data_IF_152129935651
#
_entry.id   IF_152129935651
#
_cell.length_a   1.000
_cell.length_b   1.000
_cell.length_c   1.000
_cell.angle_alpha   90.00
_cell.angle_beta   90.00
_cell.angle_gamma   90.00
#
_symmetry.space_group_name_H-M   'P 1'
#
loop_
_entity.id
_entity.type
_entity.pdbx_description
1 polymer ?
#
# COMPACT_ATOMS: atom_id res chain seq x y z
N UNK A 1 -7.96 -14.30 -21.99
CA UNK A 1 -7.66 -12.99 -20.86
C UNK A 1 -6.37 -13.71 -20.25
N UNK A 2 -5.04 -13.03 -20.53
CA UNK A 2 -4.16 -13.59 -19.70
C UNK A 2 -4.49 -13.48 -17.81
N UNK A 3 -4.85 -14.35 -16.93
CA UNK A 3 -4.37 -14.54 -15.67
C UNK A 3 -3.59 -13.96 -15.18
N UNK A 4 -3.61 -12.32 -14.94
CA UNK A 4 -2.42 -11.90 -14.14
C UNK A 4 -2.71 -12.03 -12.71
N UNK A 5 -1.80 -12.43 -11.81
CA UNK A 5 -2.41 -12.96 -10.36
C UNK A 5 -2.81 -11.50 -9.64
N UNK A 6 -2.64 -10.12 -9.96
CA UNK A 6 -3.06 -9.13 -9.84
C UNK A 6 -4.34 -8.73 -10.07
N UNK A 7 -5.49 -9.50 -11.20
CA UNK A 7 -6.66 -8.92 -11.70
C UNK A 7 -7.50 -9.48 -10.79
N UNK A 8 -8.56 -8.62 -10.44
CA UNK A 8 -10.12 -9.22 -9.96
C UNK A 8 -10.11 -10.61 -10.73
N UNK A 9 -11.05 -11.48 -10.13
CA UNK A 9 -11.98 -12.25 -10.77
C UNK A 9 -13.17 -11.72 -11.79
N UNK A 10 -13.24 -11.71 -13.13
CA UNK A 10 -14.49 -11.43 -13.83
C UNK A 10 -15.53 -11.47 -13.62
N UNK A 11 -16.09 -12.57 -12.73
CA UNK A 11 -16.90 -12.66 -11.99
C UNK A 11 -16.81 -13.56 -10.83
N UNK A 12 -16.99 -13.19 -9.69
CA UNK A 12 -16.44 -13.08 -8.18
C UNK A 12 -17.49 -12.61 -7.43
N UNK A 13 -17.39 -13.32 -5.93
CA UNK A 13 -18.01 -12.86 -4.65
C UNK A 13 -17.24 -11.03 -4.48
N UNK A 14 -18.16 -11.11 -3.21
CA UNK A 14 -17.97 -9.16 -2.77
C UNK A 14 -16.63 -9.70 -2.49
N UNK A 15 -15.68 -10.33 -1.58
CA UNK A 15 -14.60 -10.76 -1.27
C UNK A 15 -13.45 -10.58 -1.86
N UNK A 16 -13.68 -11.53 -3.15
CA UNK A 16 -12.97 -11.89 -4.20
C UNK A 16 -12.40 -10.42 -5.22
N UNK A 17 -13.59 -9.56 -5.32
CA UNK A 17 -13.56 -8.17 -5.41
C UNK A 17 -12.82 -7.45 -4.74
N UNK A 18 -13.30 -7.57 -3.67
CA UNK A 18 -12.75 -6.62 -2.87
C UNK A 18 -10.86 -6.52 -3.08
N UNK A 19 -10.63 -7.78 -2.34
CA UNK A 19 -9.10 -8.34 -2.15
C UNK A 19 -8.39 -8.13 -3.82
N UNK A 20 -9.17 -8.85 -4.75
CA UNK A 20 -8.43 -8.36 -6.13
C UNK A 20 -8.49 -7.15 -6.39
N UNK A 21 -8.97 -6.23 -5.59
CA UNK A 21 -8.85 -4.63 -6.33
C UNK A 21 -7.44 -4.45 -5.69
N UNK A 22 -7.78 -4.03 -4.18
CA UNK A 22 -6.64 -3.87 -3.55
C UNK A 22 -5.27 -4.52 -3.87
N UNK A 23 -5.01 -5.77 -4.09
CA UNK A 23 -3.99 -6.46 -4.99
C UNK A 23 -3.67 -5.66 -5.98
N UNK A 24 -4.39 -5.71 -7.10
CA UNK A 24 -4.43 -5.20 -8.34
C UNK A 24 -4.10 -3.02 -7.76
N UNK A 25 -4.41 -2.42 -7.40
CA UNK A 25 -3.78 -1.00 -6.69
C UNK A 25 -2.85 -1.39 -5.96
N UNK A 26 -2.04 -2.19 -4.93
CA UNK A 26 -0.69 -2.10 -5.04
C UNK A 26 -0.02 -2.66 -5.75
N UNK A 27 0.20 -3.45 -6.86
CA UNK A 27 0.45 -4.23 -8.32
C UNK A 27 0.91 -2.65 -8.90
N UNK A 28 0.36 -1.76 -9.09
CA UNK A 28 -0.29 -0.88 -10.25
C UNK A 28 1.08 -0.13 -9.42
N UNK A 29 0.50 0.30 -7.95
CA UNK A 29 1.31 2.09 -7.21
C UNK A 29 3.01 1.23 -7.11
N UNK A 30 3.12 -0.05 -6.77
CA UNK A 30 4.47 -1.00 -7.13
C UNK A 30 5.15 -0.89 -8.34
N UNK A 31 4.76 -1.03 -9.05
CA UNK A 31 4.90 -0.99 -10.53
C UNK A 31 5.58 0.78 -11.65
N UNK A 32 4.62 1.56 -10.71
CA UNK A 32 4.73 3.43 -10.94
C UNK A 32 6.05 3.59 -10.14
N UNK A 33 5.88 3.22 -9.04
CA UNK A 33 7.43 3.26 -8.33
C UNK A 33 8.79 2.90 -8.41
N UNK A 34 8.57 1.76 -8.90
CA UNK A 34 10.00 0.18 -9.54
C UNK A 34 10.70 0.98 -10.21
N UNK A 35 12.06 0.61 -10.15
CA UNK A 35 13.11 0.63 -10.69
C UNK A 35 13.59 1.78 -10.67
N UNK A 36 14.02 2.67 -9.51
CA UNK A 36 14.08 3.97 -9.71
C UNK A 36 15.14 3.98 -8.36
N UNK A 37 16.27 4.74 -8.77
CA UNK A 37 16.73 5.59 -7.84
C UNK A 37 16.61 6.68 -6.27
N UNK A 38 18.07 7.15 -5.99
CA UNK A 38 17.29 7.98 -4.78
C UNK A 38 16.93 9.18 -5.78
N UNK A 39 17.68 9.40 -6.76
CA UNK A 39 17.34 11.21 -7.50
C UNK A 39 15.79 10.87 -8.00
N UNK A 40 15.50 9.66 -8.77
CA UNK A 40 13.80 9.30 -9.24
C UNK A 40 13.41 9.33 -8.21
N UNK A 41 13.63 8.36 -7.14
CA UNK A 41 12.34 8.78 -6.12
C UNK A 41 11.98 10.07 -5.13
N UNK A 42 12.91 10.50 -5.08
CA UNK A 42 13.21 12.43 -4.62
C UNK A 42 12.55 13.04 -5.65
N UNK A 43 12.29 12.77 -6.98
CA UNK A 43 11.84 13.88 -7.61
C UNK A 43 10.85 14.45 -7.39
N UNK A 44 10.10 15.80 -7.83
CA UNK A 44 9.15 16.29 -7.98
C UNK A 44 8.58 16.91 -8.94
N UNK A 45 7.43 17.56 -9.09
CA UNK A 45 6.69 18.57 -10.28
C UNK A 45 6.22 19.78 -9.23
N UNK A 46 6.55 20.51 -10.17
CA UNK A 46 6.66 21.98 -10.33
C UNK A 46 5.12 22.78 -9.07
N UNK A 47 4.24 22.05 -9.53
CA UNK A 47 2.68 22.01 -8.05
C UNK A 47 2.50 20.94 -7.06
N UNK A 48 3.92 20.23 -6.23
CA UNK A 48 3.68 19.14 -5.31
C UNK A 48 4.66 19.19 -4.51
N UNK A 49 4.95 19.17 -3.44
CA UNK A 49 6.03 18.41 -2.62
C UNK A 49 6.35 16.51 -2.64
N UNK A 50 5.24 16.22 -3.07
CA UNK A 50 4.95 14.67 -3.36
C UNK A 50 5.89 14.28 -3.44
N UNK A 51 6.45 12.75 -3.68
CA UNK A 51 7.44 12.13 -4.32
C UNK A 51 7.37 11.13 -4.12
N UNK A 52 8.06 9.90 -4.94
CA UNK A 52 7.53 8.92 -5.27
C UNK A 52 8.27 7.78 -3.98
N UNK A 53 9.06 8.06 -3.32
CA UNK A 53 9.77 8.06 -2.29
C UNK A 53 8.93 7.99 -0.63
N UNK A 54 8.14 9.19 -0.95
CA UNK A 54 7.30 9.91 0.48
C UNK A 54 6.03 8.82 -0.03
N UNK A 55 6.19 8.48 -0.96
CA UNK A 55 4.77 7.64 -1.26
C UNK A 55 4.98 6.47 -0.32
N UNK A 56 5.86 6.02 -0.86
CA UNK A 56 6.44 4.65 -0.46
C UNK A 56 6.07 4.59 0.93
N UNK A 57 7.15 5.20 1.74
CA UNK A 57 6.87 5.27 2.89
C UNK A 57 5.63 5.36 3.34
N UNK A 58 4.80 6.47 3.40
CA UNK A 58 3.44 6.89 3.96
C UNK A 58 2.72 5.16 3.73
N UNK A 59 2.31 4.48 2.54
CA UNK A 59 1.75 3.70 1.99
C UNK A 59 2.04 2.50 2.76
N UNK A 60 3.61 2.36 3.31
CA UNK A 60 3.98 1.47 3.91
C UNK A 60 3.54 1.57 5.48
N UNK A 61 3.46 2.38 5.81
CA UNK A 61 2.66 2.99 6.84
C UNK A 61 1.12 2.62 7.39
N UNK A 62 0.38 3.18 6.85
CA UNK A 62 -0.90 3.00 5.97
C UNK A 62 -1.55 1.61 6.20
N UNK A 63 -0.53 0.81 5.60
CA UNK A 63 -0.97 -0.79 5.82
C UNK A 63 -0.49 -1.17 7.10
N UNK A 64 0.60 -1.41 8.42
CA UNK A 64 0.70 -1.57 9.03
C UNK A 64 -0.20 -0.95 10.29
N UNK A 65 -0.53 0.67 9.87
CA UNK A 65 -1.82 1.12 10.87
C UNK A 65 -3.13 0.24 10.52
N UNK A 66 -3.33 -0.23 9.56
CA UNK A 66 -4.54 -0.41 8.99
C UNK A 66 -4.88 -2.24 9.62
N UNK A 67 -3.87 -2.85 9.44
CA UNK A 67 -3.62 -4.16 9.75
C UNK A 67 -3.24 -4.69 11.44
N UNK A 68 -2.41 -3.13 11.45
CA UNK A 68 -1.82 -3.32 13.36
C UNK A 68 -3.08 -2.88 14.50
N UNK A 69 -3.04 -1.34 13.94
CA UNK A 69 -3.74 -0.81 15.05
C UNK A 69 -4.72 -0.32 14.70
N UNK A 70 -5.88 -0.97 13.89
CA UNK A 70 -6.82 -0.47 13.53
C UNK A 70 -7.84 -2.21 13.85
N UNK A 71 -7.00 -2.37 13.47
CA UNK A 71 -7.33 -4.39 13.05
C UNK A 71 -7.76 -4.73 14.32
N UNK A 72 -6.54 -4.81 15.40
CA UNK A 72 -6.54 -5.61 16.68
C UNK A 72 -6.08 -4.50 17.71
N UNK A 73 -6.29 -2.87 17.69
CA UNK A 73 -5.89 -2.44 18.62
C UNK A 73 -4.38 -2.07 18.89
N UNK A 74 -3.33 -3.31 18.29
CA UNK A 74 -2.01 -3.21 18.15
C UNK A 74 -1.18 -1.93 18.14
N UNK A 75 0.04 -1.91 18.80
CA UNK A 75 0.96 -1.31 18.63
C UNK A 75 1.67 -1.30 17.11
N UNK A 76 2.10 -0.20 16.74
CA UNK A 76 2.30 -0.59 14.89
C UNK A 76 3.80 -0.86 15.03
N UNK A 77 4.50 -0.85 16.03
CA UNK A 77 5.70 -1.60 15.90
C UNK A 77 6.87 -1.55 15.09
N UNK A 78 8.16 -1.86 15.00
CA UNK A 78 8.96 -1.85 13.95
C UNK A 78 8.80 -1.62 12.52
N UNK A 79 9.12 -0.96 11.66
CA UNK A 79 10.62 -0.25 11.65
C UNK A 79 9.91 1.53 12.19
N UNK A 80 8.93 1.38 12.47
CA UNK A 80 8.35 3.08 12.73
C UNK A 80 8.63 3.07 14.07
N UNK A 81 8.71 2.80 15.11
CA UNK A 81 9.39 2.98 16.16
C UNK A 81 10.64 3.62 16.35
N UNK A 82 11.25 3.01 15.67
CA UNK A 82 12.64 3.18 15.45
C UNK A 82 12.78 4.43 14.76
N UNK A 83 12.37 4.34 13.67
CA UNK A 83 12.16 5.98 12.80
C UNK A 83 11.94 7.21 13.49
N UNK A 84 11.20 7.17 14.86
CA UNK A 84 10.69 8.12 15.16
C UNK A 84 9.72 8.80 14.95
N UNK A 85 8.77 8.00 14.18
CA UNK A 85 7.30 8.97 13.86
C UNK A 85 6.21 8.73 15.11
N UNK A 86 5.59 9.90 14.89
CA UNK A 86 4.36 10.01 15.90
C UNK A 86 3.27 9.88 15.93
N UNK A 87 2.74 10.02 14.57
CA UNK A 87 1.69 9.57 13.98
C UNK A 87 1.09 10.91 13.33
N UNK A 88 1.73 11.42 12.21
CA UNK A 88 1.70 12.32 11.15
C UNK A 88 1.54 12.05 10.35
N UNK A 89 1.37 12.33 9.30
CA UNK A 89 1.19 11.61 7.64
C UNK A 89 2.16 12.68 7.17
N UNK A 90 2.13 14.45 7.24
CA UNK A 90 3.27 15.11 6.37
C UNK A 90 4.86 14.77 6.55
N UNK A 91 5.22 14.05 8.61
CA UNK A 91 6.14 13.56 8.62
C UNK A 91 6.37 12.19 7.72
N UNK A 92 5.56 11.15 7.56
CA UNK A 92 6.38 10.49 6.74
C UNK A 92 6.66 10.52 5.07
N UNK A 93 5.96 11.55 4.51
CA UNK A 93 6.10 12.27 3.26
C UNK A 93 7.65 12.68 3.24
N UNK A 94 7.89 13.83 4.54
CA UNK A 94 9.49 14.50 4.29
C UNK A 94 10.21 13.98 4.48
N UNK A 95 10.05 12.67 5.41
CA UNK A 95 11.54 12.15 6.08
C UNK A 95 12.08 11.12 5.06
N UNK A 96 11.40 10.44 3.88
CA UNK A 96 11.56 9.86 3.10
C UNK A 96 12.93 10.04 2.63
N UNK A 97 13.19 10.96 2.32
CA UNK A 97 14.25 11.71 1.18
C UNK A 97 15.46 11.43 2.42
N UNK A 98 15.23 10.97 3.94
CA UNK A 98 16.69 10.18 5.01
C UNK A 98 16.65 9.12 4.56
N UNK A 99 15.77 8.05 4.03
CA UNK A 99 16.14 6.71 3.99
C UNK A 99 16.58 6.31 2.50
N UNK A 100 17.53 5.13 2.55
CA UNK A 100 17.80 4.64 1.14
C UNK A 100 17.08 4.29 0.20
N UNK A 101 17.08 4.08 -1.16
CA UNK A 101 15.63 3.55 -1.92
C UNK A 101 15.91 2.17 -1.52
N UNK A 102 16.82 1.37 -0.99
CA UNK A 102 16.28 -0.10 -0.32
C UNK A 102 15.88 -0.28 0.26
N UNK A 103 15.83 0.48 1.22
CA UNK A 103 14.89 0.59 2.46
C UNK A 103 13.65 1.26 2.83
N UNK A 104 12.75 2.08 1.69
CA UNK A 104 11.84 2.67 1.12
C UNK A 104 10.99 1.40 0.47
N UNK A 105 11.60 0.70 -0.06
CA UNK A 105 11.05 -0.54 -0.99
C UNK A 105 11.13 -1.83 0.36
N UNK A 106 12.02 -2.00 0.75
CA UNK A 106 12.15 -2.88 2.19
C UNK A 106 10.88 -2.67 3.05
N UNK A 107 10.99 -1.38 3.30
CA UNK A 107 9.35 -0.89 4.43
C UNK A 107 7.87 -1.26 3.82
N UNK A 108 7.94 -0.76 2.82
CA UNK A 108 6.61 -0.84 2.07
C UNK A 108 6.29 -2.71 1.73
N UNK A 109 7.17 -3.14 0.87
CA UNK A 109 6.98 -4.87 0.86
C UNK A 109 7.15 -5.59 1.78
N UNK A 110 7.68 -4.99 3.28
CA UNK A 110 7.32 -5.89 4.29
C UNK A 110 6.02 -5.45 4.93
N UNK A 111 5.45 -4.13 4.77
CA UNK A 111 4.31 -4.23 5.37
C UNK A 111 3.42 -4.99 4.18
N UNK A 112 3.58 -4.72 3.38
CA UNK A 112 2.42 -5.37 2.34
C UNK A 112 2.48 -6.72 2.58
N UNK A 113 3.25 -8.01 2.99
CA UNK A 113 3.64 -8.48 3.23
C UNK A 113 2.80 -8.84 4.64
N UNK A 114 3.28 -8.35 5.79
CA UNK A 114 2.17 -8.16 7.03
C UNK A 114 0.86 -8.12 7.25
N UNK A 115 0.67 -7.33 6.06
CA UNK A 115 -0.81 -6.83 6.16
C UNK A 115 -2.02 -8.10 5.33
N UNK A 116 -1.18 -8.14 4.33
CA UNK A 116 -1.32 -10.05 3.42
C UNK A 116 -1.74 -10.80 4.88
N UNK A 117 -0.84 -11.54 5.85
CA UNK A 117 -0.72 -12.39 6.14
C UNK A 117 -2.25 -12.16 7.69
N UNK A 118 -2.10 -10.82 7.83
CA UNK A 118 -3.06 -10.00 9.23
C UNK A 118 -4.50 -10.38 8.41
N UNK A 119 -4.33 -9.98 6.90
CA UNK A 119 -6.08 -10.10 6.49
C UNK A 119 -6.14 -11.44 6.32
N UNK A 120 -5.46 -12.68 6.18
CA UNK A 120 -5.58 -13.50 6.16
C UNK A 120 -6.07 -14.22 7.42
N UNK A 121 -5.73 -14.28 8.02
CA UNK A 121 -6.23 -14.67 10.10
C UNK A 121 -7.61 -13.97 10.06
N UNK A 122 -7.81 -12.50 9.51
CA UNK A 122 -8.92 -12.06 10.07
C UNK A 122 -10.35 -12.71 9.07
N UNK A 123 -9.79 -12.79 7.86
CA UNK A 123 -10.96 -13.18 6.76
C UNK A 123 -11.10 -15.07 7.55
N UNK A 124 -10.20 -15.50 7.91
CA UNK A 124 -10.64 -16.88 8.48
C UNK A 124 -11.32 -16.78 9.79
N UNK A 125 -11.36 -15.87 10.81
CA UNK A 125 -11.72 -15.57 12.02
C UNK A 125 -13.19 -15.40 12.01
N UNK A 126 -13.43 -14.55 10.73
CA UNK A 126 -15.42 -14.00 10.79
C UNK A 126 -15.10 -13.01 9.34
N UNK A 127 -14.39 -13.34 8.58
CA UNK A 127 -14.64 -13.17 6.85
C UNK A 127 -15.08 -11.69 6.58
N UNK A 128 -15.41 -11.18 5.73
CA UNK A 128 -15.50 -9.70 6.21
C UNK A 128 -16.09 -8.36 7.14
N UNK A 129 -17.01 -9.39 7.76
CA UNK A 129 -17.60 -9.13 9.33
C UNK A 129 -17.20 -8.94 10.24
N UNK A 130 -15.43 -9.77 10.33
CA UNK A 130 -14.89 -9.37 11.61
C UNK A 130 -14.72 -8.46 12.21
N UNK A 131 -14.77 -7.86 13.27
CA UNK A 131 -14.98 -6.92 14.18
C UNK A 131 -13.44 -6.21 14.30
N UNK A 132 -13.38 -4.96 14.12
CA UNK A 132 -11.91 -4.16 13.92
C UNK A 132 -12.06 -3.35 15.43
N UNK A 133 -10.53 -3.08 15.92
CA UNK A 133 -10.31 -1.99 16.66
C UNK A 133 -10.66 -0.37 16.13
N UNK A 134 -11.89 -0.54 15.67
CA UNK A 134 -12.20 0.80 15.25
C UNK A 134 -13.86 1.21 15.32
N UNK A 135 -13.85 2.56 16.27
CA UNK A 135 -14.90 2.98 15.75
C UNK A 135 -15.95 3.74 15.51
N UNK A 136 -16.86 4.47 15.09
CA UNK A 136 -16.97 6.11 14.90
C UNK A 136 -16.86 7.14 16.30
N UNK A 137 -17.96 8.03 16.26
CA UNK A 137 -17.73 9.12 17.31
C UNK A 137 -19.11 8.57 18.14
N UNK A 138 -20.27 7.89 17.81
CA UNK A 138 -21.03 7.26 18.60
C UNK A 138 -20.55 6.20 19.48
N UNK A 139 -19.39 5.23 19.01
CA UNK A 139 -18.63 3.93 19.66
C UNK A 139 -19.32 2.89 18.71
N UNK A 140 -19.84 3.38 17.75
CA UNK A 140 -20.55 1.93 16.95
C UNK A 140 -19.23 0.91 16.03
N UNK A 141 -18.77 0.42 16.25
CA UNK A 141 -17.60 -0.49 15.79
C UNK A 141 -17.95 -0.87 13.85
N UNK A 142 -16.28 -0.60 13.61
CA UNK A 142 -16.31 -0.93 12.25
C UNK A 142 -16.24 -2.53 11.97
N UNK A 143 -16.21 -3.05 10.74
CA UNK A 143 -15.89 -4.23 10.97
C UNK A 143 -14.75 -4.09 9.18
N UNK A 144 -13.66 -5.13 9.12
CA UNK A 144 -12.79 -5.52 8.18
C UNK A 144 -13.35 -5.00 6.77
N UNK A 145 -14.55 -4.84 6.54
CA UNK A 145 -15.13 -4.27 5.33
C UNK A 145 -14.66 -3.08 5.43
N UNK A 146 -14.92 -2.51 6.05
CA UNK A 146 -14.66 -0.61 6.02
C UNK A 146 -12.73 -0.62 6.13
N UNK A 147 -11.97 -1.32 6.87
CA UNK A 147 -10.95 -1.20 6.60
C UNK A 147 -10.38 -1.36 5.43
N UNK A 148 -10.40 -2.36 4.65
CA UNK A 148 -10.64 -2.74 3.28
C UNK A 148 -11.07 -1.52 2.32
N UNK A 149 -12.06 -0.93 2.18
CA UNK A 149 -12.43 -0.04 1.28
C UNK A 149 -11.58 0.79 2.07
N UNK A 150 -10.95 1.87 2.98
CA UNK A 150 -10.65 2.33 3.24
C UNK A 150 -8.91 2.10 2.59
N UNK A 151 -8.48 1.16 2.41
CA UNK A 151 -7.34 1.08 1.93
C UNK A 151 -7.28 0.95 0.39
N UNK A 152 -8.14 0.52 -0.30
CA UNK A 152 -8.34 1.15 -1.67
C UNK A 152 -8.70 2.31 -1.98
N UNK A 153 -9.15 3.03 -1.23
CA UNK A 153 -9.50 4.81 -1.32
C UNK A 153 -8.28 5.16 -1.25
N UNK A 154 -7.73 4.79 -0.11
CA UNK A 154 -5.72 5.33 -0.13
C UNK A 154 -4.61 4.90 -1.07
N UNK A 155 -5.21 3.86 -2.07
CA UNK A 155 -4.02 3.31 -2.57
C UNK A 155 -4.60 4.10 -4.07
N UNK A 156 -6.01 4.17 -4.45
CA UNK A 156 -6.22 4.55 -5.55
C UNK A 156 -6.17 5.82 -5.67
N UNK A 157 -5.79 7.16 -4.31
CA UNK A 157 -5.70 7.94 -4.51
C UNK A 157 -3.78 8.26 -4.63
N UNK A 158 -3.26 7.72 -4.47
CA UNK A 158 -1.59 7.74 -3.95
C UNK A 158 -1.03 6.92 -5.05
N UNK A 159 -1.59 6.08 -5.90
CA UNK A 159 -1.26 5.98 -7.48
C UNK A 159 -1.52 6.69 -8.38
N UNK A 160 -2.69 7.37 -8.72
CA UNK A 160 -2.81 8.65 -9.50
C UNK A 160 -1.58 9.52 -9.07
N UNK A 161 -1.28 9.73 -7.69
CA UNK A 161 -0.55 10.87 -8.03
C UNK A 161 1.18 9.89 -8.40
N UNK A 162 0.99 8.37 -7.97
CA UNK A 162 2.46 7.95 -8.90
C UNK A 162 2.58 8.52 -9.82
N UNK A 163 1.34 8.15 -10.40
CA UNK A 163 1.48 8.39 -12.05
C UNK A 163 1.74 9.30 -13.13
N UNK A 164 1.63 10.66 -12.56
CA UNK A 164 2.02 11.97 -13.05
C UNK A 164 3.43 11.88 -12.51
N UNK A 165 4.14 11.76 -11.01
CA UNK A 165 4.98 11.50 -10.76
C UNK A 165 5.82 10.81 -11.43
N UNK A 166 5.42 9.64 -11.91
CA UNK A 166 6.55 8.70 -12.94
C UNK A 166 6.74 8.93 -13.93
N UNK A 167 5.22 9.58 -14.75
CA UNK A 167 5.51 10.44 -15.84
C UNK A 167 6.36 11.55 -15.96
N UNK A 168 6.60 12.45 -15.02
CA UNK A 168 7.76 13.30 -14.85
C UNK A 168 9.26 13.14 -14.86
N UNK A 169 9.26 11.81 -14.39
CA UNK A 169 10.70 11.37 -14.12
C UNK A 169 11.46 10.13 -15.31
N UNK A 170 10.10 9.83 -16.06
CA UNK A 170 11.08 8.97 -17.26
C UNK A 170 9.96 8.75 -18.02
N UNK A 171 8.76 9.09 -17.90
CA UNK A 171 8.34 8.59 -19.09
C UNK A 171 7.02 7.90 -18.93
N UNK A 172 7.29 6.99 -17.78
CA UNK A 172 6.43 5.84 -18.36
C UNK A 172 4.90 6.01 -17.53
N UNK A 173 4.07 5.79 -18.43
CA UNK A 173 2.83 5.49 -18.51
C UNK A 173 1.74 4.17 -18.42
N UNK A 174 0.74 4.39 -18.36
CA UNK A 174 -0.17 2.89 -18.52
C UNK A 174 -1.05 2.73 -17.35
N UNK A 175 -2.03 1.97 -17.39
CA UNK A 175 -3.27 1.62 -16.31
C UNK A 175 -2.25 0.71 -15.42
N UNK A 176 -1.73 -0.35 -16.20
CA UNK A 176 -1.34 -1.50 -15.30
C UNK A 176 0.15 -2.00 -15.89
N UNK A 177 0.39 -2.56 -14.85
CA UNK A 177 1.91 -3.65 -15.35
C UNK A 177 2.22 -4.17 -16.51
N UNK A 178 3.11 -4.16 -17.69
CA UNK A 178 3.16 -5.50 -18.99
C UNK A 178 3.18 -6.69 -18.39
N UNK A 179 2.91 -7.18 -19.40
CA UNK A 179 2.77 -8.71 -19.24
C UNK A 179 3.80 -9.50 -18.77
N UNK A 180 3.45 -10.20 -17.55
CA UNK A 180 5.10 -10.73 -17.13
C UNK A 180 5.87 -9.86 -16.17
N UNK A 181 5.36 -8.81 -16.02
CA UNK A 181 6.52 -7.88 -14.84
C UNK A 181 6.56 -8.80 -13.58
N UNK A 182 7.75 -8.34 -13.15
CA UNK A 182 7.95 -8.36 -11.68
C UNK A 182 8.73 -7.65 -11.12
N UNK A 183 8.58 -7.15 -10.15
CA UNK A 183 9.22 -5.83 -9.48
C UNK A 183 11.23 -5.68 -9.44
N UNK A 184 11.77 -5.06 -9.55
CA UNK A 184 12.87 -4.95 -10.35
C UNK A 184 13.77 -4.69 -8.91
N UNK A 185 13.16 -3.87 -8.29
CA UNK A 185 13.52 -3.30 -6.98
C UNK A 185 13.24 -4.60 -5.76
N UNK A 186 13.59 -4.45 -4.34
CA UNK A 186 13.08 -5.42 -3.36
C UNK A 186 12.78 -6.40 -3.64
N UNK A 187 11.49 -6.80 -3.21
CA UNK A 187 11.06 -8.45 -2.95
C UNK A 187 9.45 -8.52 -3.05
N UNK A 188 8.87 -7.25 -3.95
CA UNK A 188 7.58 -7.49 -4.14
C UNK A 188 6.96 -8.49 -4.85
N UNK A 189 5.67 -9.24 -4.79
CA UNK A 189 5.32 -10.83 -5.93
C UNK A 189 4.40 -10.75 -5.26
N UNK A 190 3.39 -11.75 -5.97
CA UNK A 190 2.39 -12.59 -5.52
C UNK A 190 2.20 -12.65 -3.68
N UNK A 191 1.02 -13.07 -3.76
CA UNK A 191 0.58 -13.51 -2.48
C UNK A 191 1.21 -15.08 -2.28
N UNK A 192 1.36 -15.43 -1.48
CA UNK A 192 1.84 -16.94 -0.60
C UNK A 192 0.91 -17.70 -1.26
N UNK A 193 1.02 -18.75 -1.87
CA UNK A 193 -0.77 -19.94 -1.84
C UNK A 193 -1.15 -20.55 -0.96
#
# INVERSE_FOLDING_TARGET
MEDYWWEPPMAGTELEHLVGALDRLRTTFRWKVDDLDAAGLGARIPSSDLTLGGLLKHLAAVEDLQFTVRLTGGRIGEPWESTGWRGGNDWLFSTAADDSPDELYAYWDGAVRRSRDRLGAALTAGGLDHAVDLADSDGRPANLRRLLFDLVEEYGRHTGHADLLREAVDGRVGEDPPPGWRAVSGSFGPPAR
#
